data_IF_428717266244
#
_entry.id   IF_428717266244
#
_cell.length_a   1.000
_cell.length_b   1.000
_cell.length_c   1.000
_cell.angle_alpha   90.00
_cell.angle_beta   90.00
_cell.angle_gamma   90.00
#
_symmetry.space_group_name_H-M   'P 1'
#
loop_
_entity.id
_entity.type
_entity.pdbx_description
1 polymer ?
#
# COMPACT_ATOMS: atom_id res chain seq x y z
N UNK A 1 -23.32 2.84 7.45
CA UNK A 1 -23.67 4.03 7.12
C UNK A 1 -22.40 4.81 6.28
N UNK A 2 -22.99 5.32 5.18
CA UNK A 2 -22.21 6.10 4.46
C UNK A 2 -22.56 7.38 4.97
N UNK A 3 -20.89 7.83 5.58
CA UNK A 3 -20.74 9.00 6.05
C UNK A 3 -20.64 10.17 4.92
N UNK A 4 -21.31 10.99 4.72
CA UNK A 4 -21.37 12.45 3.69
C UNK A 4 -19.38 12.77 3.86
N UNK A 5 -18.58 12.23 2.80
CA UNK A 5 -17.64 12.88 2.52
C UNK A 5 -17.03 14.12 2.74
N UNK A 6 -17.88 15.39 3.17
CA UNK A 6 -17.94 16.59 2.83
C UNK A 6 -17.30 17.48 4.16
N UNK A 7 -17.23 16.73 5.65
CA UNK A 7 -16.62 17.56 6.75
C UNK A 7 -15.40 17.78 6.74
N UNK A 8 -14.66 18.54 6.93
CA UNK A 8 -13.33 19.06 6.75
C UNK A 8 -12.54 18.65 8.39
N UNK A 9 -11.73 18.12 7.72
CA UNK A 9 -10.77 17.60 9.40
C UNK A 9 -10.58 18.81 10.32
N UNK A 10 -10.12 18.48 11.57
CA UNK A 10 -9.58 19.57 12.49
C UNK A 10 -8.90 20.80 11.84
N UNK A 11 -8.35 21.89 11.93
CA UNK A 11 -7.91 23.09 11.77
C UNK A 11 -6.41 22.58 12.00
N UNK A 12 -5.22 22.44 11.55
CA UNK A 12 -4.43 22.34 12.04
C UNK A 12 -3.64 24.33 12.15
N UNK A 13 -3.20 24.31 13.40
CA UNK A 13 -2.30 25.52 13.72
C UNK A 13 -1.08 25.19 13.88
N UNK A 14 -0.25 26.65 13.31
CA UNK A 14 0.93 26.29 13.59
C UNK A 14 1.73 26.17 15.07
N UNK A 15 0.96 26.54 16.12
CA UNK A 15 1.40 26.98 17.80
C UNK A 15 0.94 25.05 18.01
N UNK A 16 1.80 24.96 18.73
CA UNK A 16 1.54 23.60 19.62
C UNK A 16 0.85 23.48 20.42
N UNK A 17 0.82 22.51 21.55
CA UNK A 17 -0.12 22.38 22.52
C UNK A 17 -0.32 23.60 23.71
N UNK A 18 0.79 24.62 23.22
CA UNK A 18 0.59 26.11 24.37
C UNK A 18 -0.22 27.31 24.20
N UNK A 19 -1.29 26.91 23.03
CA UNK A 19 -2.31 27.47 22.60
C UNK A 19 -3.45 26.89 23.70
N UNK A 20 -3.56 26.36 24.67
CA UNK A 20 -4.82 25.66 25.61
C UNK A 20 -5.56 24.99 24.23
N UNK A 21 -5.61 24.67 23.43
CA UNK A 21 -6.13 23.32 22.52
C UNK A 21 -6.38 21.97 22.73
N UNK A 22 -5.48 22.03 24.03
CA UNK A 22 -5.70 20.11 24.10
C UNK A 22 -4.03 19.19 22.99
N UNK A 23 -4.21 18.29 23.64
CA UNK A 23 -2.84 18.00 22.90
C UNK A 23 -3.59 17.32 21.35
N UNK A 24 -2.78 17.24 20.06
CA UNK A 24 -3.78 17.25 18.51
C UNK A 24 -2.59 15.40 19.18
N UNK A 25 -3.86 14.32 18.74
CA UNK A 25 -3.40 13.11 18.15
C UNK A 25 -3.88 12.84 16.97
N UNK A 26 -3.80 11.38 16.62
CA UNK A 26 -4.26 10.62 15.73
C UNK A 26 -4.40 9.25 16.13
N UNK A 27 -6.04 9.38 15.98
CA UNK A 27 -7.38 8.35 16.39
C UNK A 27 -7.17 7.19 14.90
N UNK A 28 -6.75 6.01 15.42
CA UNK A 28 -7.37 5.09 13.56
C UNK A 28 -8.17 4.08 14.10
N UNK A 29 -9.19 4.13 12.78
CA UNK A 29 -10.26 3.02 13.52
C UNK A 29 -9.78 1.83 12.55
N UNK A 30 -9.85 0.67 13.24
CA UNK A 30 -9.30 -0.11 12.51
C UNK A 30 -10.28 -1.07 11.83
N UNK A 31 -10.54 -2.11 10.42
CA UNK A 31 -11.25 -2.46 9.47
C UNK A 31 -11.66 -4.39 9.94
N UNK A 32 -11.40 -5.03 9.20
CA UNK A 32 -12.04 -6.81 9.12
C UNK A 32 -11.21 -7.33 10.38
N UNK A 33 -10.64 -6.35 11.06
CA UNK A 33 -9.47 -7.12 11.75
C UNK A 33 -9.90 -7.18 13.10
N UNK A 34 -11.51 -6.94 13.52
CA UNK A 34 -13.11 -7.16 14.71
C UNK A 34 -13.18 -8.43 14.47
N UNK A 35 -12.73 -9.32 13.06
CA UNK A 35 -13.53 -10.48 13.05
C UNK A 35 -12.22 -11.45 12.60
N UNK A 36 -11.86 -11.96 13.99
CA UNK A 36 -11.69 -13.78 14.32
C UNK A 36 -10.44 -14.16 14.40
N UNK A 37 -10.38 -14.55 15.51
CA UNK A 37 -9.64 -16.31 16.23
C UNK A 37 -8.11 -15.73 17.25
N UNK A 38 -7.30 -16.83 17.19
CA UNK A 38 -6.31 -16.73 18.32
C UNK A 38 -5.36 -16.05 17.28
N UNK A 39 -5.17 -15.36 16.18
CA UNK A 39 -4.11 -14.25 15.16
C UNK A 39 -3.91 -13.09 15.79
N UNK A 40 -4.66 -12.98 16.61
CA UNK A 40 -5.40 -10.95 17.09
C UNK A 40 -3.94 -10.55 17.51
N UNK A 41 -2.88 -11.17 18.46
CA UNK A 41 -1.92 -10.54 19.21
C UNK A 41 -0.67 -10.24 17.85
N UNK A 42 -0.39 -11.09 16.59
CA UNK A 42 0.27 -11.56 16.04
C UNK A 42 -0.01 -10.10 15.35
N UNK A 43 -1.76 -10.16 14.83
CA UNK A 43 -2.16 -8.79 14.18
C UNK A 43 -1.60 -7.70 14.84
N UNK A 44 -2.12 -7.30 16.26
CA UNK A 44 -1.58 -5.93 16.16
C UNK A 44 -0.43 -5.52 16.93
N UNK A 45 0.92 -6.74 16.65
CA UNK A 45 2.13 -6.31 16.38
C UNK A 45 2.44 -6.04 15.14
N UNK A 46 1.78 -6.74 14.52
CA UNK A 46 2.43 -6.66 12.88
C UNK A 46 2.08 -5.15 12.89
N UNK A 47 1.00 -4.62 12.59
CA UNK A 47 0.22 -3.46 12.67
C UNK A 47 0.62 -2.43 13.19
N UNK A 48 1.29 -2.32 14.81
CA UNK A 48 2.26 -1.61 15.30
C UNK A 48 3.49 -1.25 14.80
N UNK A 49 4.43 -2.50 14.81
CA UNK A 49 5.59 -2.23 13.76
C UNK A 49 5.27 -1.43 12.51
N UNK A 50 4.57 -1.58 11.46
CA UNK A 50 4.26 -0.83 10.26
C UNK A 50 3.90 0.42 10.64
N UNK A 51 3.21 0.86 11.56
CA UNK A 51 2.83 2.56 12.17
C UNK A 51 4.06 3.04 12.15
N UNK A 52 4.92 2.38 13.45
CA UNK A 52 6.11 3.08 13.87
C UNK A 52 7.39 2.06 11.95
N UNK A 53 7.14 1.84 11.77
CA UNK A 53 7.77 1.72 10.22
C UNK A 53 7.73 3.37 9.32
N UNK A 54 6.72 3.95 9.70
CA UNK A 54 5.77 4.57 8.65
C UNK A 54 6.42 5.81 8.87
N UNK A 55 6.54 6.25 10.02
CA UNK A 55 7.13 7.33 11.05
C UNK A 55 7.76 7.28 11.24
N UNK A 56 9.29 7.03 11.06
CA UNK A 56 10.55 6.70 11.96
C UNK A 56 11.56 7.61 11.53
N UNK A 57 11.51 8.25 10.28
CA UNK A 57 11.98 9.45 10.49
C UNK A 57 11.20 10.97 10.85
N UNK A 58 10.19 10.71 11.42
CA UNK A 58 9.55 11.77 12.41
C UNK A 58 9.88 11.41 13.66
N UNK A 59 11.00 10.47 14.35
CA UNK A 59 10.91 10.34 15.40
C UNK A 59 9.78 9.62 16.41
N UNK A 60 10.24 9.32 17.23
CA UNK A 60 9.77 8.30 18.45
C UNK A 60 8.18 8.99 18.89
N UNK A 61 6.54 8.20 18.47
CA UNK A 61 5.61 7.68 18.48
C UNK A 61 5.08 6.82 19.82
N UNK A 62 4.09 7.04 20.67
CA UNK A 62 3.02 6.80 21.43
C UNK A 62 2.23 6.21 21.15
N UNK A 63 1.92 4.88 21.06
CA UNK A 63 1.15 3.64 20.36
C UNK A 63 -0.29 3.26 22.22
N UNK A 64 -1.47 3.88 21.57
CA UNK A 64 -2.12 3.35 22.91
C UNK A 64 -3.51 2.56 22.03
N UNK A 65 -3.72 1.22 22.42
CA UNK A 65 -4.68 0.18 21.96
C UNK A 65 -6.08 0.11 22.96
N UNK A 66 -6.50 0.65 22.24
CA UNK A 66 -7.91 0.92 22.82
C UNK A 66 -8.84 0.07 22.43
N UNK A 67 -9.19 -1.33 22.99
CA UNK A 67 -9.52 -2.36 22.96
C UNK A 67 -9.69 -2.91 21.76
N UNK A 68 -10.24 -3.59 20.73
CA UNK A 68 -10.18 -4.43 19.72
C UNK A 68 -10.25 -3.34 18.58
N UNK A 69 -10.47 -2.43 18.22
CA UNK A 69 -10.58 -1.79 16.74
C UNK A 69 -9.82 0.08 16.98
N UNK A 70 -9.76 0.16 17.87
CA UNK A 70 -8.85 1.67 17.84
C UNK A 70 -7.70 1.39 18.64
N UNK A 71 -6.68 2.39 17.45
CA UNK A 71 -5.56 2.55 18.30
C UNK A 71 -5.23 4.31 18.04
N UNK A 72 -4.34 4.61 19.61
CA UNK A 72 -4.00 6.20 19.38
C UNK A 72 -2.68 6.28 19.40
N UNK A 73 -1.78 7.39 18.49
CA UNK A 73 -0.90 7.60 17.97
C UNK A 73 -0.67 9.06 18.59
N UNK A 74 0.36 9.49 19.28
CA UNK A 74 0.17 10.31 20.33
C UNK A 74 1.95 10.79 20.17
N UNK A 75 2.13 11.81 19.78
CA UNK A 75 3.88 12.64 20.05
C UNK A 75 3.81 14.27 21.21
N UNK A 76 3.88 13.55 22.09
CA UNK A 76 3.82 14.92 23.44
C UNK A 76 4.97 15.76 22.75
N UNK A 77 4.75 16.97 22.61
CA UNK A 77 5.97 18.07 22.41
C UNK A 77 5.64 18.45 21.00
N UNK A 78 5.21 18.02 20.06
CA UNK A 78 5.06 18.12 18.24
C UNK A 78 3.82 19.37 18.30
N UNK A 79 4.43 19.76 17.32
CA UNK A 79 3.33 20.89 16.45
C UNK A 79 2.23 20.39 15.96
N UNK A 80 1.07 20.78 15.81
CA UNK A 80 0.10 20.08 14.75
C UNK A 80 -0.16 19.77 13.66
N UNK A 81 1.10 20.78 12.80
CA UNK A 81 1.57 20.50 11.27
C UNK A 81 2.51 18.86 11.52
N UNK A 82 3.20 18.96 12.68
CA UNK A 82 3.91 16.82 12.63
C UNK A 82 2.59 16.34 12.95
N UNK A 83 1.65 16.39 13.73
CA UNK A 83 0.89 15.62 13.92
C UNK A 83 -0.10 15.31 12.52
N UNK A 84 -0.37 16.41 12.05
CA UNK A 84 -0.97 16.35 10.65
C UNK A 84 -0.39 15.71 9.37
N UNK A 85 0.68 15.60 9.31
CA UNK A 85 1.92 14.49 8.78
C UNK A 85 1.63 13.24 9.10
N UNK A 86 1.97 13.48 10.37
CA UNK A 86 1.59 11.38 10.76
C UNK A 86 0.30 11.10 10.54
N UNK A 87 -0.59 11.82 10.59
CA UNK A 87 -2.22 11.27 10.24
C UNK A 87 -2.32 10.98 8.65
N UNK A 88 -1.10 11.75 7.90
CA UNK A 88 -1.76 11.50 6.18
C UNK A 88 -0.78 10.14 5.99
N UNK A 89 0.38 10.00 6.67
CA UNK A 89 1.00 8.48 6.42
C UNK A 89 0.18 7.22 7.23
N UNK A 90 -0.27 7.83 8.33
CA UNK A 90 -1.35 6.75 8.94
C UNK A 90 -2.55 6.47 7.72
N UNK A 91 -3.13 7.07 7.11
CA UNK A 91 -3.71 6.51 5.91
C UNK A 91 -3.58 6.19 4.72
N UNK A 92 -2.38 5.68 4.72
CA UNK A 92 -1.38 4.68 3.84
C UNK A 92 -1.54 3.40 4.81
N UNK A 93 -0.99 3.23 6.26
CA UNK A 93 -1.13 2.14 6.95
C UNK A 93 -2.42 1.47 6.44
N UNK A 94 -1.64 -0.12 5.96
CA UNK A 94 -3.01 -1.12 5.69
C UNK A 94 -3.31 -1.81 6.84
N UNK A 95 -4.80 -1.83 6.79
CA UNK A 95 -5.27 -2.55 8.05
C UNK A 95 -6.15 -1.26 9.29
N UNK A 96 -6.09 -0.10 8.19
CA UNK A 96 -6.31 1.53 8.88
C UNK A 96 -7.64 1.61 8.19
N UNK A 97 -8.94 1.68 8.83
CA UNK A 97 -9.83 1.97 7.73
C UNK A 97 -10.62 3.60 8.03
N UNK A 98 -9.99 4.27 8.67
CA UNK A 98 -10.51 5.57 9.27
C UNK A 98 -9.33 5.98 9.94
N UNK A 99 -8.61 7.78 9.73
CA UNK A 99 -7.76 8.62 10.60
C UNK A 99 -8.59 9.53 10.87
N UNK A 100 -8.71 10.11 12.02
CA UNK A 100 -9.11 11.06 12.86
C UNK A 100 -7.79 11.80 13.64
N UNK A 101 -8.03 13.17 13.01
CA UNK A 101 -7.15 13.97 14.13
C UNK A 101 -7.94 14.10 15.23
N UNK A 102 -7.46 14.21 16.36
CA UNK A 102 -8.49 14.38 17.65
C UNK A 102 -7.71 15.58 18.84
N UNK A 103 -8.51 16.27 19.28
CA UNK A 103 -7.74 16.76 20.26
C UNK A 103 -7.79 15.96 21.61
N UNK A 104 -7.32 15.93 22.63
CA UNK A 104 -6.85 15.16 23.82
C UNK A 104 -7.34 15.94 24.70
N UNK A 105 -8.38 16.13 25.83
CA UNK A 105 -8.73 16.85 26.74
C UNK A 105 -8.96 15.96 28.03
N UNK A 106 -8.52 17.09 29.24
CA UNK A 106 -9.04 16.29 30.37
C UNK A 106 -10.56 15.63 30.16
N UNK A 107 -10.53 15.01 30.84
CA UNK A 107 -12.03 14.50 31.54
C UNK A 107 -13.16 15.06 32.22
N UNK A 108 -13.10 16.58 31.60
CA UNK A 108 -14.01 17.62 32.52
C UNK A 108 -14.74 18.48 31.33
N UNK A 109 -16.28 18.91 31.58
CA UNK A 109 -17.05 19.62 30.40
C UNK A 109 -16.48 20.39 30.16
N UNK A 110 -15.97 21.33 31.07
CA UNK A 110 -15.61 22.98 30.32
C UNK A 110 -14.45 22.57 29.35
N UNK A 111 -13.46 22.06 29.17
CA UNK A 111 -12.38 21.79 28.98
C UNK A 111 -13.20 20.95 27.38
N UNK A 112 -14.28 19.90 27.69
CA UNK A 112 -14.75 19.30 25.91
C UNK A 112 -15.19 20.33 25.25
N UNK A 113 -16.31 20.83 26.15
CA UNK A 113 -17.32 22.33 25.74
C UNK A 113 -16.17 23.34 24.72
N UNK A 114 -15.27 24.49 25.42
CA UNK A 114 -14.23 25.08 25.34
C UNK A 114 -13.70 24.52 23.51
N UNK A 115 -13.26 23.41 23.79
CA UNK A 115 -12.69 22.96 22.48
C UNK A 115 -13.57 22.48 21.63
N UNK A 116 -14.67 21.62 21.65
CA UNK A 116 -16.14 21.65 20.86
C UNK A 116 -16.44 22.76 20.02
N UNK A 117 -16.37 23.79 20.80
CA UNK A 117 -17.25 24.97 20.40
C UNK A 117 -15.78 25.81 19.44
N UNK A 118 -14.20 25.43 19.60
CA UNK A 118 -13.66 25.87 19.03
C UNK A 118 -12.93 25.13 17.75
N UNK A 119 -13.72 24.07 18.17
CA UNK A 119 -12.97 22.93 16.55
C UNK A 119 -14.54 23.23 15.72
N UNK A 120 -15.34 24.31 15.68
CA UNK A 120 -16.42 24.21 15.02
C UNK A 120 -16.21 25.51 14.18
N UNK A 121 -15.04 26.68 15.40
CA UNK A 121 -15.21 27.62 14.31
C UNK A 121 -14.49 27.76 12.85
N UNK A 122 -15.64 28.81 12.12
CA UNK A 122 -14.98 28.97 10.57
C UNK A 122 -15.59 27.92 9.83
N UNK A 123 -17.01 27.11 10.14
CA UNK A 123 -17.44 26.03 9.51
C UNK A 123 -18.91 26.69 8.68
N UNK A 124 -19.35 26.49 7.91
CA UNK A 124 -20.45 26.59 7.49
C UNK A 124 -21.62 25.29 7.39
N UNK A 125 -22.72 25.76 7.21
CA UNK A 125 -23.41 24.97 6.92
C UNK A 125 -24.22 24.26 8.42
N UNK A 126 -25.04 23.35 7.96
CA UNK A 126 -25.78 22.64 9.36
C UNK A 126 -24.91 21.70 10.29
N UNK A 127 -24.97 21.02 11.27
CA UNK A 127 -24.04 20.42 12.48
C UNK A 127 -24.56 19.04 13.36
N UNK A 128 -24.54 18.54 13.47
CA UNK A 128 -24.53 17.55 15.03
C UNK A 128 -23.79 17.36 15.62
N UNK A 129 -23.71 17.24 16.69
CA UNK A 129 -23.08 16.43 17.97
C UNK A 129 -23.00 15.22 18.54
N UNK A 130 -22.27 14.37 18.17
CA UNK A 130 -22.19 13.03 18.28
C UNK A 130 -21.56 12.57 19.75
N UNK A 131 -21.87 12.58 20.92
CA UNK A 131 -21.12 11.86 22.15
C UNK A 131 -21.25 10.51 21.90
N UNK A 132 -20.18 9.69 22.68
CA UNK A 132 -20.16 8.71 23.04
C UNK A 132 -19.33 8.50 24.47
N UNK A 133 -20.05 7.89 25.68
CA UNK A 133 -19.27 7.24 26.75
C UNK A 133 -19.07 5.78 26.93
N UNK A 134 -17.93 6.00 26.89
CA UNK A 134 -16.97 4.45 27.38
C UNK A 134 -16.79 4.98 28.81
N UNK A 135 -16.75 5.63 29.63
CA UNK A 135 -16.42 5.55 31.07
C UNK A 135 -18.04 5.92 31.28
N UNK A 136 -18.76 5.24 31.90
CA UNK A 136 -20.13 5.57 32.26
C UNK A 136 -20.17 6.37 33.64
N UNK A 137 -19.34 6.82 34.58
CA UNK A 137 -19.38 7.43 35.50
C UNK A 137 -19.17 8.81 35.85
N UNK A 138 -19.28 9.45 34.06
CA UNK A 138 -18.88 10.65 33.95
C UNK A 138 -20.50 11.26 34.01
N UNK A 139 -20.76 12.53 34.83
CA UNK A 139 -22.01 13.13 35.24
C UNK A 139 -22.87 13.16 34.08
N UNK A 140 -22.18 13.46 33.14
CA UNK A 140 -23.75 14.03 32.05
C UNK A 140 -23.76 12.87 31.07
N UNK A 141 -25.38 11.83 30.62
CA UNK A 141 -25.32 10.61 30.05
C UNK A 141 -25.30 11.49 28.25
N UNK A 142 -24.39 10.50 27.39
CA UNK A 142 -24.11 10.70 26.20
C UNK A 142 -25.05 11.79 25.22
N UNK A 143 -26.40 11.81 25.78
CA UNK A 143 -27.31 12.70 24.98
C UNK A 143 -27.20 14.15 25.53
N UNK A 144 -27.57 14.05 26.77
CA UNK A 144 -27.52 15.50 27.65
C UNK A 144 -26.09 16.16 27.32
N UNK A 145 -24.46 15.48 26.91
CA UNK A 145 -23.60 15.75 26.72
C UNK A 145 -23.93 16.62 25.30
N UNK A 146 -24.48 16.13 24.48
CA UNK A 146 -24.54 15.95 22.72
C UNK A 146 -25.51 17.56 22.66
N UNK A 147 -26.17 17.46 23.65
CA UNK A 147 -27.52 18.63 23.61
C UNK A 147 -26.64 19.78 24.02
N UNK A 148 -26.06 19.99 25.62
CA UNK A 148 -25.42 21.03 26.00
C UNK A 148 -24.24 21.36 25.32
N UNK A 149 -23.50 20.52 24.66
CA UNK A 149 -22.31 21.02 23.88
C UNK A 149 -22.96 21.88 22.35
N UNK A 150 -24.48 21.18 21.65
CA UNK A 150 -25.01 21.33 21.02
C UNK A 150 -25.84 22.77 21.28
N UNK A 151 -26.00 23.53 22.35
CA UNK A 151 -26.38 24.31 22.51
C UNK A 151 -25.31 25.56 22.77
N UNK A 152 -24.28 25.35 22.91
CA UNK A 152 -22.90 26.49 23.07
C UNK A 152 -22.34 26.53 21.88
N UNK A 153 -22.27 25.42 20.93
CA UNK A 153 -22.33 25.46 19.47
C UNK A 153 -23.14 26.60 18.61
N UNK A 154 -24.39 26.30 19.23
CA UNK A 154 -25.00 27.82 18.57
C UNK A 154 -25.44 28.98 19.16
N UNK A 155 -24.66 28.59 20.31
CA UNK A 155 -24.77 30.24 21.02
C UNK A 155 -22.89 31.34 20.46
N UNK A 156 -22.04 30.23 20.66
CA UNK A 156 -21.01 31.14 19.46
C UNK A 156 -20.95 31.57 18.17
N UNK A 157 -21.45 30.49 17.38
CA UNK A 157 -21.42 30.59 15.57
C UNK A 157 -22.81 30.70 14.88
N UNK A 158 -23.91 30.49 16.05
CA UNK A 158 -25.27 30.57 15.13
C UNK A 158 -26.01 29.51 13.81
N UNK A 159 -24.71 28.95 14.25
CA UNK A 159 -24.96 26.98 13.17
C UNK A 159 -26.75 25.98 13.25
N UNK A 160 -26.81 26.16 12.49
CA UNK A 160 -28.40 25.07 12.76
C UNK A 160 -28.01 23.59 12.37
N UNK A 161 -28.93 22.93 13.76
CA UNK A 161 -28.51 21.47 13.90
C UNK A 161 -29.31 20.98 12.60
N UNK A 162 -28.63 19.60 12.06
CA UNK A 162 -29.43 18.52 11.32
C UNK A 162 -29.14 17.07 11.54
N UNK A 163 -29.62 16.71 12.63
CA UNK A 163 -29.51 15.27 13.18
C UNK A 163 -29.70 13.87 12.25
N UNK A 164 -30.31 14.53 10.58
CA UNK A 164 -29.97 13.43 9.88
C UNK A 164 -29.09 12.99 8.72
N UNK A 165 -28.89 14.58 8.42
CA UNK A 165 -27.59 14.64 7.36
C UNK A 165 -27.06 15.73 7.27
N UNK A 166 -26.14 15.88 8.26
CA UNK A 166 -25.33 17.64 9.19
C UNK A 166 -23.76 17.64 7.48
N UNK A 167 -23.49 18.71 7.89
CA UNK A 167 -22.70 19.06 6.17
C UNK A 167 -21.66 19.14 7.77
N UNK A 168 -21.57 19.13 9.33
CA UNK A 168 -20.47 19.13 9.77
C UNK A 168 -20.83 17.89 11.03
N UNK A 169 -19.96 17.14 11.80
CA UNK A 169 -20.39 16.35 12.60
C UNK A 169 -19.15 16.62 13.83
N UNK A 170 -19.46 16.77 14.97
CA UNK A 170 -18.93 16.97 16.07
C UNK A 170 -18.74 16.15 16.92
N UNK A 171 -17.68 14.79 16.98
CA UNK A 171 -18.03 13.76 17.99
C UNK A 171 -17.10 13.98 19.11
N UNK A 172 -17.40 13.37 19.78
CA UNK A 172 -16.89 13.40 21.49
C UNK A 172 -16.59 12.02 22.18
N UNK A 173 -15.80 11.71 22.65
CA UNK A 173 -15.47 10.33 23.25
C UNK A 173 -15.11 10.05 24.35
N UNK A 174 -15.76 10.03 25.18
CA UNK A 174 -15.16 10.46 26.90
C UNK A 174 -14.96 8.87 27.34
N UNK A 175 -13.66 8.60 27.87
CA UNK A 175 -13.11 7.50 28.08
C UNK A 175 -12.59 7.72 29.57
N UNK A 176 -12.24 6.61 30.12
CA UNK A 176 -11.75 6.92 31.68
C UNK A 176 -11.07 7.48 32.16
N UNK A 177 -10.36 8.30 31.63
CA UNK A 177 -8.96 9.55 32.28
C UNK A 177 -9.00 10.81 31.11
N UNK A 178 -10.12 10.63 29.99
CA UNK A 178 -9.74 11.66 29.27
C UNK A 178 -11.02 11.62 28.33
N UNK A 179 -11.22 13.03 27.42
CA UNK A 179 -11.92 12.84 26.43
C UNK A 179 -11.17 12.93 25.31
N UNK A 180 -12.12 12.74 24.06
CA UNK A 180 -11.56 12.75 22.71
C UNK A 180 -12.57 14.00 21.44
N UNK A 181 -12.06 14.97 20.92
CA UNK A 181 -13.30 15.79 20.58
C UNK A 181 -12.51 15.92 19.14
N UNK A 182 -13.08 15.19 18.07
CA UNK A 182 -12.79 15.77 16.81
C UNK A 182 -13.87 15.74 15.53
N UNK A 183 -14.03 15.82 14.16
CA UNK A 183 -14.97 16.21 13.23
C UNK A 183 -14.17 14.71 12.68
N UNK A 184 -15.19 14.74 10.84
CA UNK A 184 -14.80 13.59 9.97
C UNK A 184 -13.25 13.62 9.92
N UNK A 185 -12.96 12.31 9.51
CA UNK A 185 -11.70 11.92 9.64
C UNK A 185 -11.04 11.43 7.85
N UNK A 186 -9.93 11.16 7.65
CA UNK A 186 -9.53 10.91 6.55
C UNK A 186 -9.74 9.20 6.00
N UNK A 187 -10.17 8.78 5.12
CA UNK A 187 -10.55 7.05 4.88
C UNK A 187 -8.97 6.85 4.95
N UNK A 188 -8.36 5.81 5.43
CA UNK A 188 -7.52 4.67 5.31
C UNK A 188 -7.59 3.73 4.26
N UNK A 189 -6.89 2.80 3.99
CA UNK A 189 -6.46 1.59 3.28
C UNK A 189 -7.33 0.66 3.46
N UNK A 190 -7.88 0.16 4.86
CA UNK A 190 -8.15 -0.79 5.31
C UNK A 190 -7.26 -2.03 4.52
N UNK A 191 -8.15 -3.68 4.33
CA UNK A 191 -7.55 -4.37 4.55
C UNK A 191 -6.67 -5.01 5.20
N UNK A 192 -5.78 -5.92 5.44
CA UNK A 192 -4.84 -6.14 6.47
C UNK A 192 -3.01 -5.98 6.42
N UNK A 193 -2.95 -5.98 7.29
CA UNK A 193 -1.48 -4.93 7.63
C UNK A 193 -0.83 -5.76 6.65
N UNK A 194 0.12 -4.89 5.76
CA UNK A 194 1.56 -5.67 4.96
C UNK A 194 2.59 -6.96 5.84
N UNK A 195 2.73 -7.69 5.67
CA UNK A 195 3.89 -9.06 6.17
C UNK A 195 2.95 -9.59 7.00
N UNK A 196 1.24 -9.64 7.27
CA UNK A 196 0.62 -10.17 7.95
C UNK A 196 0.42 -12.26 6.96
N UNK A 197 0.11 -12.08 5.89
CA UNK A 197 -0.33 -13.39 5.19
C UNK A 197 1.06 -13.45 4.01
N UNK A 198 2.26 -13.34 4.52
CA UNK A 198 3.46 -13.95 3.85
C UNK A 198 4.10 -13.17 2.86
N UNK A 199 4.83 -13.50 1.83
CA UNK A 199 5.74 -13.09 1.21
C UNK A 199 5.73 -13.07 -0.66
N UNK A 200 5.56 -12.21 -0.98
CA UNK A 200 5.25 -13.07 -2.49
C UNK A 200 6.46 -12.02 -3.29
N UNK A 201 6.81 -12.00 -4.55
CA UNK A 201 7.62 -11.00 -5.25
C UNK A 201 6.53 -10.32 -6.52
N UNK A 202 6.17 -9.10 -6.73
CA UNK A 202 6.02 -8.74 -7.96
C UNK A 202 6.64 -8.50 -9.43
N UNK A 203 6.06 -9.47 -10.48
CA UNK A 203 6.87 -8.72 -11.64
C UNK A 203 6.38 -7.34 -11.79
N UNK A 204 7.19 -6.38 -11.78
CA UNK A 204 6.93 -4.77 -12.06
C UNK A 204 7.17 -4.23 -13.42
N UNK A 205 6.77 -4.02 -14.31
CA UNK A 205 6.38 -3.62 -15.77
C UNK A 205 6.88 -1.89 -15.34
N UNK A 206 7.02 -1.25 -16.47
CA UNK A 206 7.03 0.30 -16.73
C UNK A 206 5.12 0.48 -16.61
N UNK A 207 4.25 -0.32 -16.45
CA UNK A 207 2.78 -0.17 -17.09
C UNK A 207 2.08 0.10 -15.99
N UNK A 208 0.64 0.53 -16.11
CA UNK A 208 -0.17 0.69 -15.04
C UNK A 208 -0.29 -0.56 -14.65
N UNK A 209 -1.02 -1.49 -14.75
CA UNK A 209 -1.14 -3.02 -14.02
C UNK A 209 -0.68 -3.26 -13.16
N UNK A 210 0.55 -3.48 -13.20
CA UNK A 210 1.46 -4.34 -12.30
C UNK A 210 1.81 -3.43 -10.79
N UNK A 211 1.48 -2.12 -10.80
CA UNK A 211 1.57 -1.64 -9.68
C UNK A 211 0.10 -1.70 -8.72
N UNK A 212 -0.78 -1.33 -9.34
CA UNK A 212 -1.76 -1.53 -8.99
C UNK A 212 -2.20 -3.12 -8.47
N UNK A 213 -1.41 -4.33 -9.30
CA UNK A 213 -2.16 -5.55 -8.74
C UNK A 213 -0.76 -5.53 -7.24
N UNK A 214 0.46 -5.01 -7.38
CA UNK A 214 1.13 -5.19 -6.21
C UNK A 214 0.23 -4.39 -4.71
N UNK A 215 -0.38 -3.09 -5.01
CA UNK A 215 -0.95 -2.10 -3.83
C UNK A 215 -2.36 -3.27 -3.05
N UNK A 216 -2.73 -3.87 -4.22
CA UNK A 216 -3.93 -5.26 -3.88
C UNK A 216 -3.29 -6.16 -3.06
N UNK A 217 -2.02 -6.99 -3.71
CA UNK A 217 -1.53 -7.63 -2.68
C UNK A 217 -1.11 -7.06 -1.61
N UNK A 218 -0.56 -6.04 -1.42
CA UNK A 218 -0.20 -5.58 -0.12
C UNK A 218 -1.18 -5.39 0.83
N UNK A 219 -2.71 -4.96 0.83
CA UNK A 219 -3.55 -4.79 1.08
C UNK A 219 -4.53 -5.64 1.61
N UNK A 220 -4.12 -6.70 1.62
CA UNK A 220 -4.39 -8.35 1.43
C UNK A 220 -3.45 -8.59 2.41
N UNK A 221 -2.31 -7.77 2.61
CA UNK A 221 -1.22 -8.24 3.98
C UNK A 221 0.06 -8.68 3.44
N UNK A 222 0.09 -9.38 2.76
CA UNK A 222 1.36 -9.84 1.35
C UNK A 222 2.54 -8.63 1.92
N UNK A 223 3.81 -8.76 2.24
CA UNK A 223 4.97 -8.16 2.14
C UNK A 223 5.63 -8.51 0.98
N UNK A 224 5.54 -7.56 -0.23
CA UNK A 224 6.10 -8.10 -1.73
C UNK A 224 7.67 -7.07 -1.79
N UNK A 225 8.41 -8.02 -2.54
CA UNK A 225 9.68 -7.68 -3.48
C UNK A 225 9.38 -7.45 -4.68
N UNK A 226 10.06 -6.63 -5.69
CA UNK A 226 9.32 -6.66 -6.67
C UNK A 226 10.84 -6.86 -7.94
N UNK A 227 10.51 -7.50 -8.49
CA UNK A 227 11.34 -7.88 -9.80
C UNK A 227 11.38 -6.92 -10.89
N UNK A 228 12.44 -6.62 -11.60
CA UNK A 228 12.00 -5.55 -13.23
C UNK A 228 13.11 -6.33 -14.17
N UNK A 229 12.34 -6.63 -15.12
CA UNK A 229 13.62 -7.26 -16.62
C UNK A 229 13.76 -5.44 -17.16
N UNK A 230 14.98 -5.32 -17.72
CA UNK A 230 15.43 -4.10 -18.76
C UNK A 230 16.04 -4.65 -19.60
N UNK A 231 15.68 -3.77 -20.56
CA UNK A 231 16.15 -4.38 -21.90
C UNK A 231 17.54 -4.19 -22.53
N UNK A 232 18.32 -3.78 -20.85
CA UNK A 232 19.57 -3.51 -20.89
C UNK A 232 20.30 -4.97 -21.34
N UNK A 233 21.15 -4.72 -23.00
CA UNK A 233 22.18 -3.54 -22.79
C UNK A 233 21.54 -2.92 -24.31
N UNK A 234 20.23 -2.91 -24.70
CA UNK A 234 19.95 -2.62 -26.07
C UNK A 234 19.27 -1.28 -25.91
N UNK A 235 18.34 -1.42 -24.40
CA UNK A 235 17.57 -0.05 -24.05
C UNK A 235 18.44 0.66 -23.30
N UNK A 236 18.14 2.08 -22.85
CA UNK A 236 18.31 3.22 -21.88
C UNK A 236 18.01 2.79 -20.49
N UNK A 237 18.25 3.53 -19.55
CA UNK A 237 18.10 3.32 -18.16
C UNK A 237 16.86 3.86 -17.90
N UNK A 238 16.09 4.53 -19.20
CA UNK A 238 14.10 5.17 -18.64
C UNK A 238 13.33 4.17 -17.67
N UNK A 239 13.22 2.94 -19.02
CA UNK A 239 12.49 1.74 -18.00
C UNK A 239 13.22 1.55 -16.27
N UNK A 240 14.40 1.56 -15.61
CA UNK A 240 15.02 1.21 -14.49
C UNK A 240 14.24 2.33 -13.62
N UNK A 241 14.60 3.85 -14.47
CA UNK A 241 13.98 4.92 -13.29
C UNK A 241 12.55 4.99 -12.98
N UNK A 242 11.47 4.60 -14.09
CA UNK A 242 10.12 4.30 -13.65
C UNK A 242 9.94 3.32 -13.11
N UNK A 243 10.25 1.99 -12.94
CA UNK A 243 9.88 0.85 -11.96
C UNK A 243 11.08 1.59 -10.97
N UNK A 244 11.89 1.96 -10.54
CA UNK A 244 12.45 2.52 -9.12
C UNK A 244 11.27 3.66 -8.83
N UNK A 245 10.46 4.34 -9.54
CA UNK A 245 9.84 5.63 -8.96
C UNK A 245 8.45 5.21 -8.60
N UNK A 246 7.88 4.19 -9.70
CA UNK A 246 6.43 3.31 -8.74
C UNK A 246 6.98 2.40 -7.76
N UNK A 247 7.83 1.80 -7.39
CA UNK A 247 8.42 0.96 -5.95
C UNK A 247 8.29 2.03 -5.07
N UNK A 248 8.85 3.46 -5.22
CA UNK A 248 9.00 4.45 -4.41
C UNK A 248 7.79 4.55 -3.75
N UNK A 249 6.53 5.21 -4.60
CA UNK A 249 5.50 5.06 -4.66
C UNK A 249 4.53 4.24 -3.66
N UNK A 250 5.13 3.33 -4.11
CA UNK A 250 4.41 1.80 -3.26
C UNK A 250 5.01 1.37 -1.70
N UNK A 251 6.21 2.26 -1.75
CA UNK A 251 6.81 1.83 -0.81
C UNK A 251 5.98 2.57 0.47
N UNK A 252 5.12 3.86 0.08
CA UNK A 252 4.63 3.93 1.73
C UNK A 252 3.48 3.08 2.62
N UNK A 253 2.83 2.39 1.72
CA UNK A 253 2.31 0.99 2.16
C UNK A 253 2.64 -0.13 3.42
N UNK A 254 4.38 0.22 2.53
CA UNK A 254 5.01 -1.31 3.30
C UNK A 254 6.22 -1.15 3.77
N UNK A 255 7.21 0.21 3.52
CA UNK A 255 7.92 0.16 4.19
C UNK A 255 9.17 -0.71 3.63
N UNK A 256 10.15 -0.20 3.07
CA UNK A 256 11.70 -0.90 3.28
C UNK A 256 11.67 -2.06 1.67
N UNK A 257 10.84 -1.44 0.75
CA UNK A 257 10.63 -2.62 -0.54
C UNK A 257 11.77 -2.67 -0.82
N UNK A 258 11.95 -3.67 -1.56
CA UNK A 258 13.36 -4.17 -2.65
C UNK A 258 13.07 -4.70 -3.83
N UNK A 259 13.49 -3.49 -4.63
CA UNK A 259 13.30 -3.44 -6.24
C UNK A 259 14.84 -4.43 -6.99
N UNK A 260 15.14 -6.03 -7.46
CA UNK A 260 15.39 -6.07 -8.56
C UNK A 260 15.48 -6.18 -9.88
N UNK A 261 16.13 -5.27 -10.24
CA UNK A 261 16.37 -5.23 -12.00
C UNK A 261 17.69 -6.26 -12.57
N UNK A 262 16.98 -7.03 -13.25
CA UNK A 262 17.44 -8.05 -13.89
C UNK A 262 17.89 -7.47 -15.12
N UNK A 263 19.32 -7.65 -16.31
CA UNK A 263 19.34 -7.01 -17.56
C UNK A 263 18.70 -8.05 -18.27
N UNK A 264 17.75 -8.27 -19.36
CA UNK A 264 17.21 -9.24 -20.15
C UNK A 264 17.44 -8.95 -21.40
N UNK A 265 18.37 -7.79 -21.55
CA UNK A 265 18.05 -7.73 -23.35
C UNK A 265 18.71 -8.90 -24.12
N UNK A 266 19.88 -9.13 -23.29
CA UNK A 266 20.70 -10.80 -24.26
C UNK A 266 20.14 -11.37 -24.13
N UNK A 267 19.27 -11.95 -23.20
CA UNK A 267 18.18 -13.62 -23.33
C UNK A 267 17.22 -13.13 -23.82
N UNK A 268 16.54 -11.98 -24.50
CA UNK A 268 15.98 -11.62 -25.77
C UNK A 268 16.18 -11.68 -26.68
N UNK A 269 17.81 -11.22 -27.21
CA UNK A 269 18.01 -11.57 -28.47
C UNK A 269 18.01 -13.07 -28.65
N UNK A 270 18.40 -14.27 -27.60
CA UNK A 270 18.82 -15.66 -27.74
C UNK A 270 17.50 -16.00 -28.05
N UNK A 271 16.40 -15.43 -27.84
CA UNK A 271 14.94 -16.11 -27.74
C UNK A 271 14.53 -15.61 -29.26
N UNK A 272 15.12 -14.25 -29.62
CA UNK A 272 14.86 -13.89 -31.28
C UNK A 272 15.08 -14.45 -32.33
N UNK A 273 16.97 -15.18 -31.97
CA UNK A 273 17.56 -15.80 -33.13
C UNK A 273 17.04 -17.12 -32.90
N UNK A 274 16.61 -17.52 -31.99
CA UNK A 274 15.90 -19.45 -32.30
C UNK A 274 14.73 -19.47 -33.08
N UNK A 275 14.12 -18.52 -33.88
CA UNK A 275 13.38 -19.21 -35.00
C UNK A 275 12.06 -19.14 -34.78
N UNK A 276 11.51 -18.59 -33.28
CA UNK A 276 10.36 -18.75 -32.95
C UNK A 276 9.38 -17.43 -32.66
N UNK A 277 9.77 -16.66 -33.89
CA UNK A 277 8.22 -15.53 -34.51
C UNK A 277 7.33 -15.46 -33.65
N UNK A 278 6.28 -16.65 -33.30
CA UNK A 278 4.79 -16.42 -33.04
C UNK A 278 4.90 -16.91 -31.84
N UNK A 279 5.71 -17.58 -30.71
CA UNK A 279 5.89 -17.20 -29.43
C UNK A 279 6.51 -17.00 -28.43
N UNK A 280 7.31 -16.28 -29.68
CA UNK A 280 8.30 -15.52 -28.83
C UNK A 280 8.10 -14.63 -27.59
N UNK A 281 6.84 -13.91 -27.59
CA UNK A 281 6.13 -13.19 -26.35
C UNK A 281 5.95 -14.34 -25.37
N UNK A 282 5.57 -15.33 -26.04
CA UNK A 282 5.05 -16.51 -24.47
C UNK A 282 6.06 -16.63 -24.12
N UNK A 283 6.79 -17.61 -24.60
CA UNK A 283 8.51 -18.35 -24.41
C UNK A 283 9.41 -17.08 -23.54
N UNK A 284 9.33 -15.80 -23.94
CA UNK A 284 10.10 -14.37 -23.05
C UNK A 284 9.36 -14.83 -21.25
N UNK A 285 8.16 -14.24 -21.67
CA UNK A 285 7.03 -14.44 -20.16
C UNK A 285 7.33 -15.69 -19.37
N UNK A 286 7.37 -16.75 -19.87
CA UNK A 286 7.69 -18.22 -19.23
C UNK A 286 9.43 -17.83 -18.35
N UNK A 287 10.33 -17.54 -19.28
CA UNK A 287 11.64 -17.29 -19.22
C UNK A 287 11.55 -16.31 -17.92
N UNK A 288 10.86 -14.98 -17.91
CA UNK A 288 10.59 -14.34 -16.96
C UNK A 288 10.35 -14.19 -15.96
N UNK A 289 8.89 -15.37 -15.80
CA UNK A 289 8.58 -16.27 -14.73
C UNK A 289 9.55 -17.29 -13.86
N UNK A 290 10.27 -17.79 -14.54
CA UNK A 290 11.27 -19.41 -13.98
C UNK A 290 12.53 -18.13 -13.47
N UNK A 291 12.79 -17.33 -13.94
CA UNK A 291 14.02 -15.75 -13.38
C UNK A 291 13.43 -15.91 -11.87
N UNK A 292 11.98 -15.40 -12.28
CA UNK A 292 10.94 -14.60 -10.92
C UNK A 292 11.44 -15.80 -10.06
N UNK A 293 10.56 -17.37 -9.99
CA UNK A 293 10.55 -18.23 -9.02
C UNK A 293 12.18 -18.60 -8.60
N UNK A 294 12.75 -18.78 -9.70
CA UNK A 294 14.71 -18.40 -8.88
C UNK A 294 14.94 -17.57 -8.03
N UNK A 295 14.68 -16.20 -8.25
CA UNK A 295 14.68 -15.46 -7.07
C UNK A 295 13.63 -15.25 -6.24
N UNK A 296 12.53 -15.62 -6.40
CA UNK A 296 11.69 -16.21 -5.20
C UNK A 296 12.10 -17.23 -4.24
N UNK A 297 12.67 -18.23 -4.27
CA UNK A 297 13.23 -18.90 -3.61
C UNK A 297 14.26 -18.46 -2.44
N UNK A 298 15.29 -17.66 -2.78
CA UNK A 298 16.08 -16.94 -2.31
C UNK A 298 15.63 -16.02 -1.61
N UNK A 299 14.77 -15.39 -1.88
CA UNK A 299 13.75 -14.52 -0.87
C UNK A 299 12.97 -15.32 -0.20
N UNK A 300 12.95 -16.31 -0.11
CA UNK A 300 11.60 -16.97 0.54
C UNK A 300 10.09 -16.43 0.32
N UNK A 301 10.00 -16.29 -0.80
CA UNK A 301 8.61 -15.43 -1.41
C UNK A 301 7.76 -16.72 -1.76
N UNK A 302 6.50 -16.97 -0.95
CA UNK A 302 5.26 -18.31 -1.46
C UNK A 302 4.53 -17.95 -2.67
N UNK A 303 4.43 -16.66 -3.51
CA UNK A 303 3.62 -16.70 -4.67
C UNK A 303 4.67 -16.00 -5.48
N UNK A 304 4.23 -15.66 -7.05
CA UNK A 304 4.48 -14.44 -7.89
C UNK A 304 3.40 -13.90 -7.80
N UNK A 305 3.64 -12.46 -8.37
CA UNK A 305 2.09 -11.67 -8.50
C UNK A 305 2.60 -10.63 -10.05
N UNK A 306 1.58 -11.22 -10.82
CA UNK A 306 1.89 -10.52 -12.09
C UNK A 306 0.53 -9.18 -12.12
N UNK A 307 0.60 -8.26 -12.71
CA UNK A 307 -0.98 -7.22 -13.50
C UNK A 307 -1.39 -7.63 -14.68
N UNK A 308 -1.45 -9.20 -14.89
CA UNK A 308 -2.60 -9.73 -15.91
C UNK A 308 -3.84 -9.45 -15.55
N UNK A 309 -4.60 -9.15 -16.89
CA UNK A 309 -5.89 -8.97 -16.83
C UNK A 309 -6.70 -9.93 -18.36
N UNK A 310 -7.51 -10.26 -17.91
CA UNK A 310 -8.17 -11.67 -18.91
C UNK A 310 -8.71 -10.51 -19.91
N UNK A 311 -8.29 -11.28 -21.29
CA UNK A 311 -8.69 -10.55 -22.21
C UNK A 311 -8.03 -9.07 -23.05
N UNK A 312 -6.89 -8.65 -21.88
CA UNK A 312 -7.22 -7.37 -22.43
C UNK A 312 -6.15 -7.04 -23.76
N UNK A 313 -4.81 -7.83 -23.85
CA UNK A 313 -3.74 -8.27 -24.70
C UNK A 313 -3.82 -9.53 -24.97
N UNK A 314 -3.32 -9.79 -26.48
CA UNK A 314 -3.14 -10.86 -27.28
C UNK A 314 -2.38 -12.31 -26.21
N UNK A 315 -1.45 -11.58 -25.10
CA UNK A 315 -0.73 -12.78 -24.63
C UNK A 315 -1.51 -13.01 -22.80
N UNK A 316 -2.99 -12.46 -23.07
CA UNK A 316 -3.34 -12.60 -21.68
C UNK A 316 -4.73 -13.31 -22.27
N UNK A 317 -4.94 -14.57 -23.04
CA UNK A 317 -6.03 -15.01 -23.29
C UNK A 317 -5.71 -16.28 -22.11
N UNK A 318 -6.84 -17.01 -21.90
CA UNK A 318 -6.63 -18.31 -21.03
C UNK A 318 -5.93 -19.28 -21.46
N UNK A 319 -5.96 -19.15 -22.86
CA UNK A 319 -4.51 -20.56 -23.07
C UNK A 319 -3.82 -20.05 -22.76
N UNK A 320 -3.01 -18.91 -23.13
CA UNK A 320 -1.55 -18.07 -22.49
C UNK A 320 -1.70 -18.04 -21.47
N UNK A 321 -2.25 -17.67 -20.33
CA UNK A 321 -2.41 -17.22 -18.98
C UNK A 321 -2.25 -19.09 -18.35
N UNK A 322 -2.61 -19.81 -18.75
CA UNK A 322 -2.74 -21.65 -18.69
C UNK A 322 -1.22 -22.19 -19.27
N UNK A 323 -0.48 -21.19 -20.05
CA UNK A 323 0.31 -21.43 -20.77
C UNK A 323 1.73 -20.88 -19.58
N UNK A 324 1.40 -19.73 -19.12
CA UNK A 324 2.07 -19.45 -18.27
C UNK A 324 2.07 -19.77 -16.61
N UNK A 325 1.23 -20.37 -16.44
CA UNK A 325 1.26 -20.77 -14.88
C UNK A 325 1.69 -22.21 -15.05
N UNK A 326 1.90 -23.05 -16.42
CA UNK A 326 2.88 -24.26 -16.74
C UNK A 326 4.28 -24.52 -16.71
N UNK A 327 4.71 -22.77 -16.67
CA UNK A 327 6.30 -22.54 -16.57
C UNK A 327 7.15 -22.62 -15.39
N UNK A 328 6.49 -22.87 -14.15
CA UNK A 328 6.84 -22.26 -12.37
C UNK A 328 5.89 -22.95 -11.43
N UNK A 329 6.06 -23.74 -10.72
CA UNK A 329 5.39 -24.22 -9.86
C UNK A 329 4.94 -23.16 -8.55
N UNK A 330 5.46 -22.63 -8.10
CA UNK A 330 4.80 -21.38 -7.56
C UNK A 330 3.28 -20.67 -8.25
N UNK A 331 2.37 -20.02 -7.17
CA UNK A 331 1.65 -19.79 -7.52
C UNK A 331 1.82 -18.51 -8.11
N UNK A 332 0.66 -18.22 -9.47
CA UNK A 332 0.80 -16.55 -9.67
C UNK A 332 -0.66 -16.17 -9.45
N UNK A 333 -0.48 -15.21 -7.90
CA UNK A 333 -1.61 -14.09 -8.08
C UNK A 333 -1.51 -13.27 -9.21
N UNK A 334 -3.09 -13.14 -9.73
CA UNK A 334 -3.51 -12.08 -10.54
C UNK A 334 -4.51 -11.49 -10.42
N UNK A 335 -3.99 -10.67 -9.45
CA UNK A 335 -5.49 -9.40 -8.55
C UNK A 335 -6.38 -8.70 -9.70
N UNK A 336 -5.85 -8.81 -10.78
CA UNK A 336 -6.60 -7.63 -11.95
C UNK A 336 -7.57 -8.66 -12.91
N UNK A 337 -7.37 -9.72 -12.67
CA UNK A 337 -7.91 -10.92 -13.92
C UNK A 337 -8.95 -10.62 -14.17
N UNK A 338 -9.87 -9.93 -13.17
CA UNK A 338 -11.47 -9.53 -13.80
C UNK A 338 -11.95 -9.04 -13.38
N UNK A 339 -10.92 -7.35 -13.76
CA UNK A 339 -10.92 -5.64 -13.77
C UNK A 339 -10.91 -5.52 -15.14
N UNK A 340 -11.83 -4.36 -15.47
CA UNK A 340 -11.38 -3.70 -16.61
C UNK A 340 -10.15 -2.55 -16.49
N UNK A 341 -9.94 -1.75 -17.90
CA UNK A 341 -8.66 -1.18 -18.24
C UNK A 341 -8.99 0.46 -16.93
N UNK A 342 -10.11 1.04 -16.74
CA UNK A 342 -11.33 2.10 -16.55
C UNK A 342 -11.07 2.03 -14.88
N UNK A 343 -11.29 0.83 -14.43
CA UNK A 343 -11.02 0.17 -12.77
C UNK A 343 -9.37 0.31 -12.32
N UNK A 344 -8.86 -0.44 -13.28
CA UNK A 344 -7.31 -0.07 -13.08
C UNK A 344 -6.59 1.10 -12.99
N UNK A 345 -7.54 1.76 -13.91
CA UNK A 345 -6.31 3.54 -14.09
C UNK A 345 -6.59 4.38 -13.24
N UNK A 346 -8.63 4.24 -12.12
CA UNK A 346 -8.80 4.92 -11.40
C UNK A 346 -7.97 4.15 -10.17
N UNK A 347 -7.78 3.17 -9.93
CA UNK A 347 -6.96 2.83 -8.75
C UNK A 347 -5.58 3.40 -9.01
N UNK A 348 -5.05 3.17 -10.58
CA UNK A 348 -3.60 3.59 -10.37
C UNK A 348 -3.67 5.70 -9.52
N UNK A 349 -4.25 6.20 -10.30
CA UNK A 349 -4.74 7.61 -10.05
C UNK A 349 -4.75 7.70 -8.76
N UNK A 350 -5.74 6.98 -8.06
CA UNK A 350 -5.62 6.51 -6.51
C UNK A 350 -4.49 6.39 -5.74
N UNK A 351 -3.74 5.97 -6.21
CA UNK A 351 -2.44 5.23 -5.68
C UNK A 351 -1.58 6.08 -6.01
N UNK A 352 -1.82 6.97 -7.23
CA UNK A 352 -0.43 7.61 -7.78
C UNK A 352 0.41 7.43 -8.49
N UNK A 353 0.05 6.02 -8.90
CA UNK A 353 1.17 5.54 -9.77
C UNK A 353 0.60 5.69 -11.73
N UNK A 354 -0.18 7.00 -11.71
CA UNK A 354 -0.88 6.49 -13.29
C UNK A 354 0.13 7.57 -13.96
N UNK A 355 0.38 8.52 -13.11
CA UNK A 355 1.30 9.42 -13.70
C UNK A 355 2.83 9.33 -14.05
N UNK A 356 3.09 7.98 -13.57
CA UNK A 356 4.87 7.56 -13.61
C UNK A 356 4.62 6.38 -14.92
N UNK A 357 3.48 5.54 -14.47
CA UNK A 357 3.36 4.62 -15.78
C UNK A 357 3.06 5.58 -17.42
N UNK A 358 2.22 6.64 -17.48
CA UNK A 358 2.30 7.13 -18.29
C UNK A 358 4.07 7.80 -19.29
N UNK A 359 4.64 7.93 -18.47
CA UNK A 359 5.92 8.29 -18.63
C UNK A 359 6.49 7.53 -20.20
N UNK A 360 6.97 8.59 -21.28
CA UNK A 360 7.78 7.59 -21.71
C UNK A 360 8.43 6.91 -21.55
N UNK A 361 8.77 5.08 -22.04
CA UNK A 361 9.96 4.45 -21.90
C UNK A 361 10.00 3.41 -23.21
N UNK A 362 11.22 2.94 -23.28
CA UNK A 362 11.17 1.75 -24.30
C UNK A 362 11.46 0.65 -23.53
N UNK A 363 10.29 -0.04 -23.30
CA UNK A 363 9.85 -1.26 -22.88
C UNK A 363 10.84 -2.55 -23.09
N UNK A 364 11.07 -3.17 -22.30
CA UNK A 364 12.40 -4.50 -22.84
C UNK A 364 11.16 -5.38 -23.67
N UNK A 365 10.02 -5.55 -23.09
CA UNK A 365 8.62 -6.20 -23.99
C UNK A 365 8.46 -5.61 -25.50
N UNK A 366 8.53 -4.45 -25.68
CA UNK A 366 8.01 -4.19 -27.01
C UNK A 366 9.04 -3.67 -28.16
N UNK A 367 10.48 -3.68 -27.62
CA UNK A 367 11.54 -3.55 -28.68
C UNK A 367 11.84 -4.58 -29.88
N UNK A 368 11.69 -5.88 -28.94
CA UNK A 368 11.49 -7.25 -29.91
C UNK A 368 10.21 -7.99 -30.08
N UNK A 369 9.29 -7.35 -30.24
CA UNK A 369 7.40 -7.53 -30.43
C UNK A 369 7.53 -8.86 -32.06
N UNK A 370 7.57 -9.63 -32.10
CA UNK A 370 7.08 -10.09 -33.32
C UNK A 370 5.78 -9.61 -34.21
N UNK A 371 5.30 -9.66 -35.35
CA UNK A 371 4.35 -8.84 -35.91
C UNK A 371 3.24 -9.45 -35.64
N UNK A 372 3.03 -10.94 -35.35
CA UNK A 372 2.05 -11.28 -35.00
C UNK A 372 1.87 -11.72 -33.54
N UNK A 373 1.58 -11.98 -33.15
CA UNK A 373 1.59 -12.40 -31.33
C UNK A 373 0.64 -13.94 -31.42
N UNK A 374 0.79 -14.94 -31.01
CA UNK A 374 -0.16 -16.59 -30.54
C UNK A 374 -0.76 -16.19 -29.98
N UNK A 375 -2.07 -15.88 -30.11
CA UNK A 375 -3.16 -16.16 -29.37
C UNK A 375 -3.50 -17.22 -28.08
N UNK A 376 -2.90 -18.74 -28.49
CA UNK A 376 -3.45 -19.66 -28.41
C UNK A 376 -1.86 -20.84 -28.40
N UNK A 377 -0.71 -20.39 -27.67
CA UNK A 377 0.15 -20.89 -27.76
C UNK A 377 0.08 -22.58 -26.89
N UNK A 378 0.74 -23.25 -27.85
CA UNK A 378 0.79 -25.14 -27.03
C UNK A 378 2.08 -25.35 -26.18
N UNK A 379 1.72 -25.56 -25.04
CA UNK A 379 2.41 -25.92 -24.01
C UNK A 379 3.58 -26.94 -24.50
N UNK A 380 3.63 -27.73 -24.91
CA UNK A 380 4.05 -28.93 -25.77
C UNK A 380 5.12 -28.20 -26.52
N UNK A 381 5.07 -27.71 -27.00
CA UNK A 381 6.00 -26.82 -28.46
C UNK A 381 6.80 -25.46 -27.22
N UNK A 382 6.11 -24.84 -26.55
CA UNK A 382 6.65 -24.20 -25.13
C UNK A 382 8.51 -24.73 -24.52
N UNK A 383 7.86 -26.31 -24.09
CA UNK A 383 8.71 -27.20 -23.51
C UNK A 383 9.43 -27.41 -24.15
N UNK A 384 9.45 -27.86 -25.25
CA UNK A 384 10.62 -27.83 -26.83
C UNK A 384 11.59 -26.64 -26.45
N UNK A 385 11.06 -25.38 -26.72
CA UNK A 385 11.52 -24.61 -26.73
C UNK A 385 12.40 -24.10 -25.64
N UNK A 386 12.21 -24.26 -24.61
CA UNK A 386 12.73 -24.03 -22.97
C UNK A 386 13.75 -25.33 -23.05
N UNK A 387 13.56 -26.29 -23.45
CA UNK A 387 14.96 -27.29 -23.39
C UNK A 387 15.97 -27.20 -24.33
N UNK A 388 15.21 -26.01 -25.53
CA UNK A 388 16.92 -25.82 -26.80
C UNK A 388 17.34 -24.82 -26.38
N UNK A 389 16.83 -24.05 -25.16
CA UNK A 389 17.58 -22.68 -24.66
C UNK A 389 18.25 -22.72 -23.20
N UNK A 390 18.12 -24.53 -22.74
CA UNK A 390 18.33 -24.31 -21.66
C UNK A 390 17.78 -23.16 -20.00
N UNK A 391 16.47 -23.55 -20.56
CA UNK A 391 16.01 -22.19 -19.90
C UNK A 391 15.81 -22.19 -18.21
N UNK A 392 15.82 -23.29 -17.91
CA UNK A 392 16.18 -23.40 -16.44
C UNK A 392 17.77 -22.81 -15.88
N UNK A 393 18.77 -23.15 -16.65
CA UNK A 393 20.20 -22.33 -16.46
C UNK A 393 20.14 -21.36 -16.98
N UNK A 394 19.97 -20.62 -18.13
CA UNK A 394 19.59 -19.64 -18.13
C UNK A 394 18.40 -18.55 -17.46
N UNK A 395 17.76 -18.76 -16.33
CA UNK A 395 17.13 -18.25 -15.45
C UNK A 395 17.90 -18.20 -14.36
N UNK A 396 18.77 -19.66 -13.70
CA UNK A 396 19.55 -19.04 -12.87
C UNK A 396 20.68 -18.50 -13.17
N UNK A 397 21.28 -18.02 -14.12
CA UNK A 397 22.01 -17.21 -14.71
C UNK A 397 22.11 -15.57 -14.67
N UNK A 398 20.46 -15.57 -15.05
CA UNK A 398 19.73 -14.08 -15.08
C UNK A 398 19.72 -13.51 -13.58
N UNK A 399 19.03 -14.68 -12.41
CA UNK A 399 19.26 -13.85 -11.14
C UNK A 399 20.98 -13.59 -10.39
N UNK A 400 21.60 -14.20 -11.17
CA UNK A 400 23.08 -13.65 -10.64
C UNK A 400 23.38 -12.41 -11.05
N UNK A 401 22.68 -12.18 -12.41
CA UNK A 401 23.36 -10.46 -12.75
C UNK A 401 22.32 -9.38 -11.79
N UNK A 402 21.49 -9.94 -11.08
CA UNK A 402 19.90 -9.02 -10.82
C UNK A 402 21.08 -7.73 -9.85
N UNK A 403 20.59 -6.68 -9.86
CA UNK A 403 21.04 -5.52 -9.40
C UNK A 403 19.89 -4.99 -8.67
N UNK A 404 20.21 -5.19 -6.81
CA UNK A 404 18.88 -4.73 -5.92
C UNK A 404 19.61 -3.00 -5.83
N UNK A 405 18.08 -2.37 -5.64
CA UNK A 405 17.78 -1.31 -5.39
C UNK A 405 17.04 -1.09 -4.03
N UNK A 406 16.94 0.19 -3.07
CA UNK A 406 15.74 0.44 -2.39
C UNK A 406 15.00 1.23 -2.35
N UNK A 407 14.65 2.02 -3.26
CA UNK A 407 13.22 2.90 -3.37
C UNK A 407 12.62 2.88 -1.75
N UNK A 408 12.90 4.55 -1.48
CA UNK A 408 12.00 4.47 -0.19
C UNK A 408 11.51 5.78 -0.20
N UNK A 409 9.88 5.79 0.02
CA UNK A 409 9.57 6.87 0.52
C UNK A 409 9.97 8.22 1.49
N UNK A 410 10.44 7.26 2.36
CA UNK A 410 11.28 8.25 3.62
C UNK A 410 12.26 8.78 3.42
N UNK A 411 13.18 9.03 1.67
CA UNK A 411 14.62 9.40 1.50
C UNK A 411 15.33 8.38 1.31
N UNK A 412 16.91 8.39 0.80
CA UNK A 412 17.51 7.70 0.70
C UNK A 412 18.64 6.94 1.80
N UNK A 413 18.19 5.80 2.10
CA UNK A 413 19.31 4.71 2.99
C UNK A 413 19.99 4.31 1.43
N UNK A 414 21.52 4.95 1.44
CA UNK A 414 22.28 4.38 0.49
C UNK A 414 22.09 2.60 0.08
N UNK A 415 22.21 2.62 -1.33
CA UNK A 415 22.17 1.08 -1.93
C UNK A 415 23.35 0.46 -0.99
N UNK A 416 23.44 -0.75 -0.58
CA UNK A 416 23.92 -1.60 0.25
C UNK A 416 23.98 -3.10 -1.18
N UNK A 417 25.27 -2.67 -1.61
CA UNK A 417 25.48 -3.92 -2.47
C UNK A 417 25.33 -5.05 -1.72
N UNK A 418 24.08 -6.04 -2.31
CA UNK A 418 23.75 -7.33 -2.14
C UNK A 418 25.23 -8.04 -2.43
N UNK A 419 25.97 -9.07 -1.41
CA UNK A 419 26.56 -10.07 -1.20
C UNK A 419 26.09 -11.26 -2.13
N UNK A 420 26.83 -11.64 -3.23
CA UNK A 420 25.91 -13.07 -3.66
C UNK A 420 25.76 -14.13 -2.46
N UNK A 421 24.85 -14.77 -2.13
CA UNK A 421 24.69 -16.10 -1.89
C UNK A 421 25.62 -16.81 -1.80
N UNK A 422 26.33 -17.77 -1.08
CA UNK A 422 27.26 -18.69 -1.35
C UNK A 422 26.76 -19.83 -2.34
N UNK A 423 27.21 -19.25 -3.27
CA UNK A 423 27.27 -20.78 -4.71
C UNK A 423 27.95 -22.01 -3.86
N UNK A 424 27.10 -23.07 -3.70
CA UNK A 424 27.71 -23.87 -3.28
C UNK A 424 28.82 -24.39 -4.38
N UNK A 425 29.97 -24.53 -3.48
CA UNK A 425 31.25 -24.57 -4.05
C UNK A 425 30.96 -26.53 -4.53
N UNK A 426 30.99 -27.20 -5.67
CA UNK A 426 31.34 -28.15 -6.44
C UNK A 426 32.77 -27.98 -6.46
N UNK A 427 33.19 -29.08 -5.36
CA UNK A 427 34.33 -29.59 -5.44
C UNK A 427 34.48 -30.65 -6.74
N UNK A 428 35.69 -30.39 -7.34
CA UNK A 428 36.04 -31.40 -8.19
C UNK A 428 36.52 -32.63 -7.94
N UNK A 429 35.78 -33.99 -8.65
CA UNK A 429 36.32 -35.30 -7.94
C UNK A 429 37.23 -35.16 -9.06
N UNK A 430 38.73 -35.31 -8.30
CA UNK A 430 40.05 -36.18 -8.72
C UNK A 430 39.80 -37.59 -9.65
#
# INVERSE_FOLDING_TARGET
MSASLESAPLPVTEVGADAGLGELCVLMKLGEIVLKGSNRKLFERRLHNNIRSSVRDLGDIRLSQRGAGVIIVRKPGSSDLEIAEIADRMANVMGVVWVHLVRRVAKDLDAIVDIGVRSMAGREGTFAVRARRRDKRFEMNSGDLAGYLGSRIIEAHGYKVNLKRPDNTLYVEVDKDEAFVFTDGIPGQGGLPAGMSGRGLVLMSGGIDSPVAAHRMIRRGLKVDFLHFSGMPFTGPESIYKAYSLVRQLDRYQVGSRLFVVPFGKAQQQLKSSGIERLQIVAQRRLMLKTAEALADDLKAECLITGDALGQVSSQTMTNLTALDDAVDLPILRPLIGMDKTEIMDQARRIGTLAISELPDEDCCTMLTPRQVETAAKIGDLRQIEKRLDAEELAEHLVTTAQLHRPSFLGEAAPTQVAPSAAKAVTPAV
#
